data_IF_320306294026
#
_entry.id   IF_320306294026
#
_cell.length_a   1.000
_cell.length_b   1.000
_cell.length_c   1.000
_cell.angle_alpha   90.00
_cell.angle_beta   90.00
_cell.angle_gamma   90.00
#
_symmetry.space_group_name_H-M   'P 1'
#
loop_
_entity.id
_entity.type
_entity.pdbx_description
1 polymer ?
#
# COMPACT_ATOMS: atom_id res chain seq x y z
N UNK A 1 -26.21 61.37 -61.91
CA UNK A 1 -25.76 62.95 -60.37
C UNK A 1 -26.61 62.16 -59.42
N UNK A 2 -25.90 61.57 -57.92
CA UNK A 2 -26.00 62.21 -56.65
C UNK A 2 -27.28 61.34 -56.11
N UNK A 3 -26.71 60.56 -55.22
CA UNK A 3 -27.37 60.65 -53.67
C UNK A 3 -28.78 60.30 -53.29
N UNK A 4 -28.81 59.99 -52.38
CA UNK A 4 -30.28 59.46 -51.88
C UNK A 4 -30.78 60.11 -50.90
N UNK A 5 -32.03 60.28 -50.06
CA UNK A 5 -32.33 58.98 -49.81
C UNK A 5 -33.95 58.68 -48.81
N UNK A 6 -34.02 57.62 -48.72
CA UNK A 6 -35.52 57.61 -47.75
C UNK A 6 -36.76 57.14 -48.13
N UNK A 7 -37.56 56.17 -47.37
CA UNK A 7 -38.50 56.17 -46.50
C UNK A 7 -39.59 54.82 -46.42
N UNK A 8 -39.50 53.59 -45.52
CA UNK A 8 -39.97 53.13 -45.20
C UNK A 8 -41.56 52.52 -45.70
N UNK A 9 -41.73 51.00 -45.20
CA UNK A 9 -42.97 50.26 -44.96
C UNK A 9 -43.41 49.43 -45.82
N UNK A 10 -44.15 48.36 -46.24
CA UNK A 10 -43.89 46.97 -45.14
C UNK A 10 -44.24 46.07 -46.31
N UNK A 11 -43.76 44.89 -45.47
CA UNK A 11 -44.19 43.65 -46.18
C UNK A 11 -43.82 41.89 -45.44
N UNK A 12 -44.79 41.43 -44.82
CA UNK A 12 -45.10 39.97 -44.17
C UNK A 12 -44.23 39.09 -44.29
N UNK A 13 -43.92 38.31 -43.46
CA UNK A 13 -44.07 36.56 -43.15
C UNK A 13 -42.07 35.98 -44.07
N UNK A 14 -42.48 35.05 -42.92
CA UNK A 14 -41.14 33.64 -43.26
C UNK A 14 -40.15 33.42 -42.94
N UNK A 15 -39.54 32.71 -42.05
CA UNK A 15 -38.22 31.49 -42.05
C UNK A 15 -37.47 31.83 -42.63
N UNK A 16 -35.86 31.94 -42.56
CA UNK A 16 -34.99 30.72 -42.32
C UNK A 16 -33.79 31.74 -42.30
N UNK A 17 -32.99 30.96 -41.38
CA UNK A 17 -31.35 30.58 -41.50
C UNK A 17 -31.21 32.03 -40.93
N UNK A 18 -30.15 32.42 -39.96
CA UNK A 18 -28.69 32.59 -39.68
C UNK A 18 -28.50 33.32 -38.27
N UNK A 19 -27.50 32.57 -37.53
CA UNK A 19 -26.72 32.69 -36.22
C UNK A 19 -25.92 34.58 -36.50
N UNK A 20 -26.64 35.37 -35.44
CA UNK A 20 -25.67 36.05 -34.95
C UNK A 20 -25.74 36.80 -33.78
N UNK A 21 -25.23 36.84 -32.72
CA UNK A 21 -25.07 37.95 -31.69
C UNK A 21 -26.14 38.78 -31.14
N UNK A 22 -26.19 38.29 -29.61
CA UNK A 22 -26.79 39.13 -28.53
C UNK A 22 -26.18 38.84 -27.10
N UNK A 23 -25.43 40.33 -27.22
CA UNK A 23 -24.57 40.62 -26.06
C UNK A 23 -25.70 40.94 -24.55
N UNK A 24 -26.34 39.95 -23.42
CA UNK A 24 -26.02 40.43 -21.89
C UNK A 24 -27.58 41.00 -21.79
N UNK A 25 -27.58 41.59 -20.34
CA UNK A 25 -27.52 39.99 -19.36
C UNK A 25 -28.66 40.47 -18.86
N UNK A 26 -28.95 38.98 -17.43
CA UNK A 26 -29.90 38.84 -17.08
C UNK A 26 -29.84 37.39 -16.08
N UNK A 27 -29.08 37.44 -15.11
CA UNK A 27 -29.31 36.48 -14.15
C UNK A 27 -30.50 35.52 -13.88
N UNK A 28 -30.07 34.47 -13.91
CA UNK A 28 -30.88 33.04 -13.13
C UNK A 28 -29.96 31.77 -13.56
N UNK A 29 -28.71 31.58 -12.79
CA UNK A 29 -27.59 30.52 -12.74
C UNK A 29 -27.64 30.11 -11.14
N UNK A 30 -28.40 29.50 -11.07
CA UNK A 30 -28.82 29.26 -9.61
C UNK A 30 -27.76 27.96 -9.53
N UNK A 31 -26.30 28.07 -8.80
CA UNK A 31 -25.69 27.13 -8.30
C UNK A 31 -25.52 25.80 -8.87
N UNK A 32 -24.36 25.91 -9.65
CA UNK A 32 -23.26 24.57 -10.54
C UNK A 32 -22.22 25.06 -9.57
N UNK A 33 -21.94 25.23 -8.21
CA UNK A 33 -20.44 25.00 -7.35
C UNK A 33 -19.74 23.57 -7.72
N UNK A 34 -19.59 24.14 -8.95
CA UNK A 34 -17.93 23.55 -9.82
C UNK A 34 -17.17 23.85 -8.44
N UNK A 35 -16.81 22.52 -7.48
CA UNK A 35 -15.40 22.62 -6.98
C UNK A 35 -14.43 22.14 -8.07
N UNK A 36 -14.10 23.97 -8.56
CA UNK A 36 -12.69 23.70 -9.20
C UNK A 36 -12.19 23.86 -7.99
N UNK A 37 -11.50 23.05 -7.46
CA UNK A 37 -10.09 22.81 -6.63
C UNK A 37 -8.93 23.57 -7.63
N UNK A 38 -8.49 24.76 -8.08
CA UNK A 38 -7.55 25.02 -8.82
C UNK A 38 -6.49 24.49 -8.20
N UNK A 39 -5.54 23.99 -9.41
CA UNK A 39 -3.80 23.60 -8.92
C UNK A 39 -3.07 24.95 -8.80
N UNK A 40 -3.15 24.63 -7.49
CA UNK A 40 -2.16 25.53 -6.93
C UNK A 40 -0.91 25.67 -7.85
N UNK A 41 -0.69 26.88 -8.58
CA UNK A 41 0.58 26.44 -9.48
C UNK A 41 1.80 26.35 -8.46
N UNK A 42 2.62 25.54 -8.02
CA UNK A 42 3.99 25.14 -7.00
C UNK A 42 5.18 26.27 -7.89
N UNK A 43 5.16 27.43 -7.17
CA UNK A 43 6.10 28.72 -7.73
C UNK A 43 7.26 28.46 -7.26
N UNK A 44 7.82 27.96 -6.22
CA UNK A 44 8.96 27.89 -5.84
C UNK A 44 8.91 28.04 -4.52
N UNK A 45 9.46 29.15 -4.13
CA UNK A 45 8.85 29.44 -2.79
C UNK A 45 7.70 29.22 -1.87
N UNK A 46 7.18 28.47 -1.13
CA UNK A 46 6.43 28.65 0.22
C UNK A 46 5.79 30.15 0.50
N UNK A 47 4.38 30.50 0.46
CA UNK A 47 3.64 31.25 1.17
C UNK A 47 3.25 30.86 2.20
N UNK A 48 2.95 29.80 2.64
CA UNK A 48 2.92 28.88 4.17
C UNK A 48 1.16 28.46 4.05
N UNK A 49 0.57 29.65 3.20
CA UNK A 49 -1.29 29.46 2.76
C UNK A 49 -1.37 27.80 2.18
N UNK A 50 -0.18 27.61 1.25
CA UNK A 50 -0.29 26.38 0.29
C UNK A 50 -0.80 24.54 1.28
N UNK A 51 -2.21 24.51 0.14
CA UNK A 51 -2.77 22.91 0.63
C UNK A 51 -2.16 22.10 0.07
N UNK A 52 -1.56 21.58 -0.20
CA UNK A 52 -1.51 20.05 -0.81
C UNK A 52 -1.93 18.84 -0.59
N UNK A 53 -2.81 18.54 -1.14
CA UNK A 53 -3.82 17.52 -0.39
C UNK A 53 -2.74 16.17 -0.42
N UNK A 54 -3.17 15.51 1.03
CA UNK A 54 -2.33 13.95 1.31
C UNK A 54 -2.64 12.92 -0.13
N UNK A 55 -1.60 12.64 -1.06
CA UNK A 55 -1.60 11.64 -1.95
C UNK A 55 -2.24 10.03 -1.34
N UNK A 56 -1.61 10.04 -0.25
CA UNK A 56 -1.60 9.19 0.96
C UNK A 56 -1.85 9.20 2.23
N UNK A 57 -2.36 9.69 2.93
CA UNK A 57 -1.92 10.26 4.45
C UNK A 57 -1.89 8.54 5.28
N UNK A 58 -2.01 7.64 4.96
CA UNK A 58 -2.08 6.59 5.74
C UNK A 58 -0.34 6.10 5.21
N UNK A 59 0.22 6.55 4.61
CA UNK A 59 1.38 6.60 3.84
C UNK A 59 2.31 7.44 5.18
N UNK A 60 1.70 8.73 5.25
CA UNK A 60 2.53 9.60 5.98
C UNK A 60 2.16 8.77 7.38
N UNK A 61 1.18 8.72 7.86
CA UNK A 61 1.41 8.64 9.63
C UNK A 61 1.94 7.01 9.52
N UNK A 62 1.81 5.81 9.00
CA UNK A 62 2.82 4.89 8.57
C UNK A 62 4.54 5.04 9.02
N UNK A 63 4.62 6.33 8.42
CA UNK A 63 5.92 6.79 8.19
C UNK A 63 6.57 6.97 10.10
N UNK A 64 5.51 7.96 10.28
CA UNK A 64 5.12 8.62 11.63
C UNK A 64 5.52 7.10 12.63
N UNK A 65 4.33 6.67 12.72
CA UNK A 65 4.36 5.13 12.86
C UNK A 65 6.03 4.59 13.02
N UNK A 66 6.63 4.17 11.80
CA UNK A 66 7.59 3.43 12.18
C UNK A 66 8.71 4.47 12.79
N UNK A 67 8.91 5.47 12.64
CA UNK A 67 9.63 6.89 13.66
C UNK A 67 9.68 6.49 15.27
N UNK A 68 8.21 6.19 15.43
CA UNK A 68 8.35 6.26 16.50
C UNK A 68 8.92 4.60 17.26
N UNK A 69 8.62 3.93 16.63
CA UNK A 69 9.13 2.80 16.55
C UNK A 69 11.01 2.05 16.73
N UNK A 70 11.17 3.23 15.62
CA UNK A 70 12.83 3.41 15.89
C UNK A 70 13.56 4.07 17.05
N UNK A 71 12.51 4.96 17.44
CA UNK A 71 13.25 6.17 18.42
C UNK A 71 12.78 5.19 20.03
N UNK A 72 11.30 4.40 20.12
CA UNK A 72 11.44 3.31 20.86
C UNK A 72 12.66 2.33 21.32
N UNK A 73 13.01 1.80 20.24
CA UNK A 73 14.79 0.97 20.52
C UNK A 73 15.80 1.60 21.25
N UNK A 74 15.93 2.67 21.45
CA UNK A 74 16.68 3.92 22.14
C UNK A 74 16.09 4.01 22.90
N UNK A 75 15.11 4.06 23.90
CA UNK A 75 14.28 4.59 24.96
C UNK A 75 13.82 6.56 25.03
N UNK A 76 13.99 6.62 23.35
CA UNK A 76 13.76 7.91 23.21
C UNK A 76 12.25 8.15 22.90
N UNK A 77 11.73 9.50 23.89
CA UNK A 77 10.25 9.99 23.55
C UNK A 77 9.73 9.96 21.92
N UNK A 78 8.38 9.33 22.01
CA UNK A 78 7.46 9.21 20.81
C UNK A 78 7.28 10.65 20.04
N UNK A 79 7.44 11.09 19.09
CA UNK A 79 7.17 11.90 18.20
C UNK A 79 5.65 12.04 17.98
N UNK A 80 4.90 12.94 17.86
CA UNK A 80 3.53 13.72 18.08
C UNK A 80 3.36 13.88 16.67
N UNK A 81 2.43 14.41 15.91
CA UNK A 81 1.69 14.51 14.75
C UNK A 81 1.90 16.20 14.36
N UNK A 82 2.57 16.84 13.86
CA UNK A 82 2.51 18.38 13.34
C UNK A 82 1.98 18.02 11.76
N UNK A 83 0.79 19.02 12.06
CA UNK A 83 -0.18 19.29 10.93
C UNK A 83 0.80 20.44 9.86
N UNK A 84 1.51 21.29 10.90
CA UNK A 84 2.05 22.90 10.01
C UNK A 84 3.35 21.84 9.30
N UNK A 85 3.99 21.05 9.87
CA UNK A 85 5.11 20.48 9.51
C UNK A 85 5.31 19.68 8.10
N UNK A 86 3.33 19.10 8.48
CA UNK A 86 2.89 18.01 7.23
C UNK A 86 2.49 18.79 5.93
N UNK A 87 2.27 19.82 6.06
CA UNK A 87 1.72 20.79 5.36
C UNK A 87 2.82 21.27 4.06
N UNK A 88 3.98 21.67 5.46
CA UNK A 88 5.55 22.61 4.14
C UNK A 88 5.97 21.05 3.59
N UNK A 89 6.12 19.74 4.61
CA UNK A 89 6.72 18.40 4.05
C UNK A 89 5.79 17.87 2.57
N UNK A 90 4.72 18.19 2.34
CA UNK A 90 4.05 18.02 1.10
C UNK A 90 3.79 18.98 0.22
N UNK A 91 4.00 20.21 0.48
CA UNK A 91 4.76 20.89 -0.40
C UNK A 91 6.09 20.97 -1.25
N UNK A 92 7.18 20.54 -0.37
CA UNK A 92 8.13 19.95 -0.54
C UNK A 92 8.43 18.78 -1.63
N UNK A 93 7.11 17.99 -1.17
CA UNK A 93 7.28 16.57 -2.05
C UNK A 93 6.68 16.87 -3.17
N UNK A 94 5.59 17.59 -3.68
CA UNK A 94 5.13 18.21 -4.68
C UNK A 94 6.03 19.50 -5.58
N UNK A 95 6.87 19.92 -4.94
CA UNK A 95 7.79 20.74 -5.41
C UNK A 95 8.50 20.32 -6.36
N UNK A 96 9.40 19.11 -5.32
CA UNK A 96 10.30 18.31 -6.20
C UNK A 96 10.02 17.97 -7.43
N UNK A 97 8.99 17.31 -7.37
CA UNK A 97 8.07 16.47 -8.31
C UNK A 97 7.68 17.38 -9.62
N UNK A 98 7.04 18.40 -9.29
CA UNK A 98 6.75 19.10 -10.40
C UNK A 98 7.71 20.19 -11.10
N UNK A 99 8.75 20.55 -10.33
CA UNK A 99 10.28 21.05 -11.28
C UNK A 99 11.35 19.80 -11.87
N UNK A 100 10.97 18.56 -11.01
CA UNK A 100 11.94 17.61 -11.33
C UNK A 100 13.23 18.20 -10.95
N UNK A 101 13.07 18.38 -9.25
CA UNK A 101 14.45 17.85 -8.92
C UNK A 101 14.87 17.67 -7.38
N UNK A 102 15.81 17.17 -7.23
CA UNK A 102 15.87 16.22 -5.41
C UNK A 102 17.24 16.88 -4.68
N UNK A 103 16.23 18.24 -3.74
CA UNK A 103 17.12 19.28 -3.08
C UNK A 103 16.38 19.15 -1.90
N UNK A 104 17.22 19.92 -0.96
CA UNK A 104 16.22 20.48 0.42
C UNK A 104 15.83 21.77 0.00
N UNK A 105 16.45 22.85 -0.80
CA UNK A 105 16.26 23.96 -1.09
C UNK A 105 15.42 24.17 -2.49
N UNK A 106 14.48 24.85 -2.09
CA UNK A 106 13.38 25.25 -3.38
C UNK A 106 14.01 25.83 -4.42
N UNK A 107 13.26 25.21 -5.85
CA UNK A 107 14.22 25.57 -7.22
C UNK A 107 13.02 25.74 -8.21
N UNK A 108 12.97 26.95 -9.25
CA UNK A 108 12.28 26.77 -9.98
C UNK A 108 12.58 25.94 -11.14
N UNK A 109 11.75 26.09 -11.81
CA UNK A 109 12.04 25.02 -13.30
C UNK A 109 13.41 25.41 -14.53
N UNK A 110 13.38 26.49 -13.65
CA UNK A 110 14.77 26.81 -14.63
C UNK A 110 16.10 26.46 -13.57
N UNK A 111 15.98 25.85 -12.76
CA UNK A 111 16.97 25.40 -11.76
C UNK A 111 17.63 26.36 -10.63
N UNK A 112 17.13 27.83 -10.37
CA UNK A 112 17.49 28.73 -10.06
C UNK A 112 16.89 28.61 -8.53
N UNK A 113 17.65 28.46 -7.44
CA UNK A 113 17.39 28.03 -6.03
C UNK A 113 16.37 29.58 -5.73
N UNK A 114 15.35 29.48 -5.44
CA UNK A 114 14.49 30.71 -4.75
C UNK A 114 14.14 30.20 -3.56
N UNK A 115 14.27 29.67 -2.80
CA UNK A 115 14.14 29.69 -1.25
C UNK A 115 14.89 28.59 -0.57
N UNK A 116 15.65 29.62 0.42
CA UNK A 116 16.59 28.15 1.45
C UNK A 116 15.70 27.04 2.13
N UNK A 117 15.85 25.88 2.36
CA UNK A 117 15.32 24.55 3.35
C UNK A 117 14.27 25.37 4.18
N UNK A 118 14.73 25.86 5.09
CA UNK A 118 14.23 26.29 6.42
C UNK A 118 13.98 27.79 6.43
N UNK A 119 13.69 28.58 5.21
CA UNK A 119 13.37 29.72 5.06
C UNK A 119 11.89 29.37 4.32
N UNK A 120 11.70 28.01 3.95
CA UNK A 120 10.32 27.54 3.27
C UNK A 120 9.47 26.82 4.64
N UNK A 121 10.35 26.18 5.17
CA UNK A 121 9.90 25.35 6.22
C UNK A 121 8.90 26.54 7.00
N UNK A 122 9.77 27.79 7.65
CA UNK A 122 9.10 28.61 8.77
C UNK A 122 7.83 29.38 7.86
N UNK A 123 7.80 29.28 6.61
CA UNK A 123 6.44 29.97 6.02
C UNK A 123 5.50 28.70 6.67
N UNK A 124 5.03 27.88 7.29
CA UNK A 124 3.97 27.08 7.40
C UNK A 124 4.40 26.57 8.91
N UNK A 125 5.69 26.74 9.67
CA UNK A 125 6.18 26.82 11.17
C UNK A 125 7.50 26.30 11.51
N UNK A 126 7.86 26.18 12.73
CA UNK A 126 9.03 26.03 13.55
C UNK A 126 9.32 24.86 12.73
N UNK A 127 9.96 24.43 11.84
CA UNK A 127 11.36 23.53 11.77
C UNK A 127 12.87 23.18 12.53
N UNK A 128 13.02 22.16 12.57
CA UNK A 128 14.49 21.85 12.76
C UNK A 128 15.24 20.60 12.38
N UNK A 129 14.70 20.27 11.76
CA UNK A 129 15.19 19.23 10.97
C UNK A 129 14.47 18.57 9.16
N UNK A 130 14.80 18.21 8.56
CA UNK A 130 14.67 17.70 7.27
C UNK A 130 14.96 16.49 6.77
N UNK A 131 14.42 16.15 6.80
CA UNK A 131 14.84 14.45 5.58
C UNK A 131 14.12 13.96 4.51
N UNK A 132 14.83 14.56 2.95
CA UNK A 132 13.90 13.89 1.49
C UNK A 132 14.54 12.55 1.36
N UNK A 133 13.86 11.99 0.46
CA UNK A 133 13.86 11.13 -0.02
C UNK A 133 13.17 10.49 -1.52
N UNK A 134 13.76 9.79 -2.35
CA UNK A 134 12.74 9.36 -3.82
C UNK A 134 12.76 8.52 -4.06
N UNK A 135 12.17 7.79 -5.53
CA UNK A 135 12.25 6.48 -5.46
C UNK A 135 11.35 5.50 -4.82
N UNK A 136 11.74 5.44 -3.57
CA UNK A 136 10.76 4.29 -3.02
C UNK A 136 9.47 4.41 -2.66
N UNK A 137 8.48 4.01 -3.23
CA UNK A 137 6.98 3.40 -3.35
C UNK A 137 6.20 3.11 -2.07
N UNK A 138 6.74 3.34 -1.25
CA UNK A 138 6.17 2.20 0.24
C UNK A 138 7.08 3.28 1.72
N UNK A 139 6.44 3.42 2.28
CA UNK A 139 6.77 3.94 3.50
C UNK A 139 7.97 3.15 4.41
N UNK A 140 7.75 1.64 4.36
CA UNK A 140 9.18 1.14 5.12
C UNK A 140 9.91 0.56 4.12
N UNK A 141 9.75 1.43 2.85
CA UNK A 141 11.03 0.80 1.78
C UNK A 141 11.89 2.44 2.05
N UNK A 142 11.02 3.60 1.91
CA UNK A 142 12.14 5.17 2.45
C UNK A 142 12.57 5.06 3.59
N UNK A 143 11.02 4.70 4.63
CA UNK A 143 12.13 4.33 6.15
C UNK A 143 13.54 3.71 6.45
N UNK A 144 13.43 2.11 5.44
CA UNK A 144 14.80 2.02 5.40
C UNK A 144 16.12 2.43 4.46
N UNK A 145 15.78 3.26 3.94
CA UNK A 145 16.82 4.81 2.61
C UNK A 145 16.91 5.45 4.05
N UNK A 146 15.89 6.36 4.70
CA UNK A 146 16.66 6.81 6.10
C UNK A 146 17.25 6.39 7.20
N UNK A 147 17.00 5.18 7.98
CA UNK A 147 17.66 4.76 8.51
C UNK A 147 19.25 4.40 8.37
N UNK A 148 19.64 3.94 6.97
CA UNK A 148 20.76 3.14 6.53
C UNK A 148 21.72 4.42 6.10
N UNK A 149 21.45 6.04 5.95
CA UNK A 149 22.02 6.94 6.02
C UNK A 149 22.16 7.60 7.17
N UNK A 150 23.11 7.67 7.62
CA UNK A 150 23.94 8.67 8.82
C UNK A 150 23.20 9.80 8.99
N UNK A 151 23.40 10.79 8.36
CA UNK A 151 22.36 12.08 8.22
C UNK A 151 20.77 12.01 8.96
N UNK A 152 20.69 11.44 7.79
CA UNK A 152 18.77 11.03 8.26
C UNK A 152 18.51 10.18 9.71
N UNK A 153 19.42 9.63 9.66
CA UNK A 153 19.07 8.73 10.50
C UNK A 153 19.14 9.10 12.26
N UNK A 154 20.29 10.41 11.85
CA UNK A 154 20.47 11.58 13.28
C UNK A 154 19.21 11.98 13.41
N UNK A 155 18.45 12.90 12.15
CA UNK A 155 17.55 13.43 12.56
C UNK A 155 16.14 12.69 12.97
N UNK A 156 15.92 11.79 12.68
CA UNK A 156 14.89 10.54 12.98
C UNK A 156 15.24 10.37 14.79
N UNK A 157 16.84 10.03 15.30
CA UNK A 157 16.61 9.86 16.07
C UNK A 157 17.15 10.85 16.99
N UNK A 158 17.21 12.45 16.94
CA UNK A 158 17.54 13.27 17.68
C UNK A 158 17.01 13.79 19.14
N UNK A 159 16.87 13.71 20.64
CA UNK A 159 16.40 13.86 21.48
C UNK A 159 15.42 15.15 21.35
N UNK A 160 16.40 15.89 20.93
CA UNK A 160 15.20 17.33 20.86
C UNK A 160 13.93 17.65 20.05
N UNK A 161 13.92 16.51 19.32
CA UNK A 161 12.34 16.40 18.59
C UNK A 161 11.41 16.05 19.19
N UNK A 162 10.64 16.77 19.12
CA UNK A 162 9.07 16.29 19.49
C UNK A 162 7.91 16.16 18.86
N UNK A 163 8.02 16.52 17.55
CA UNK A 163 6.59 16.12 16.92
C UNK A 163 6.91 15.91 15.15
N UNK A 164 6.37 15.61 14.52
CA UNK A 164 6.95 15.12 13.15
C UNK A 164 5.83 15.50 12.13
N UNK A 165 6.20 16.25 10.91
CA UNK A 165 5.43 15.87 9.55
C UNK A 165 5.64 15.26 8.77
N UNK A 166 4.88 14.95 8.17
CA UNK A 166 5.36 13.82 7.00
C UNK A 166 4.65 13.93 5.50
N UNK A 167 5.02 14.35 4.48
CA UNK A 167 4.59 14.58 3.04
C UNK A 167 5.10 13.02 2.11
N UNK A 168 4.22 13.07 1.63
CA UNK A 168 4.19 12.13 0.28
C UNK A 168 3.89 12.41 -1.03
N UNK A 169 4.25 12.64 -2.56
CA UNK A 169 3.98 13.09 -3.28
C UNK A 169 4.17 11.79 -4.61
N UNK A 170 3.10 11.78 -5.41
CA UNK A 170 3.26 10.86 -6.40
C UNK A 170 3.25 11.40 -7.63
N UNK A 171 4.30 11.76 -9.11
CA UNK A 171 3.91 12.36 -10.06
C UNK A 171 3.84 11.30 -10.59
N UNK A 172 3.07 11.07 -11.68
CA UNK A 172 2.93 10.03 -13.02
C UNK A 172 3.50 10.38 -14.22
N UNK A 173 4.02 9.95 -14.60
CA UNK A 173 4.56 10.37 -16.44
C UNK A 173 6.02 10.86 -16.53
N UNK A 174 7.16 10.78 -15.29
CA UNK A 174 8.70 11.22 -15.37
C UNK A 174 9.04 9.35 -15.95
N UNK A 175 9.47 9.69 -16.90
CA UNK A 175 10.09 8.55 -17.96
C UNK A 175 11.72 8.28 -17.50
N UNK A 176 12.15 9.42 -16.68
CA UNK A 176 13.96 9.28 -16.19
C UNK A 176 14.28 9.98 -15.13
N UNK A 177 12.95 10.11 -14.01
CA UNK A 177 13.45 10.62 -12.98
C UNK A 177 12.39 10.46 -11.87
N UNK A 178 12.48 10.18 -10.64
CA UNK A 178 11.75 9.65 -9.42
C UNK A 178 10.50 9.76 -9.77
N UNK A 179 9.63 8.77 -9.45
CA UNK A 179 7.91 9.08 -9.50
C UNK A 179 7.47 9.79 -7.68
N UNK A 180 8.12 9.27 -6.82
CA UNK A 180 7.72 9.32 -5.67
C UNK A 180 8.95 9.90 -4.76
N UNK A 181 8.50 10.70 -3.86
CA UNK A 181 8.93 11.76 -3.34
C UNK A 181 8.48 12.10 -1.44
N UNK A 182 9.12 11.95 -0.93
CA UNK A 182 8.49 11.74 0.57
C UNK A 182 9.86 13.04 1.04
N UNK A 183 9.24 13.47 2.05
CA UNK A 183 9.80 14.73 3.20
C UNK A 183 9.28 14.33 4.54
N UNK A 184 10.51 14.60 5.39
CA UNK A 184 9.94 14.16 6.61
C UNK A 184 10.36 15.72 7.32
N UNK A 185 9.63 16.72 7.97
CA UNK A 185 9.70 17.49 8.54
C UNK A 185 9.82 17.92 10.28
N UNK A 186 10.97 17.72 11.14
CA UNK A 186 10.77 17.37 12.57
C UNK A 186 10.73 18.73 12.98
N UNK A 187 10.21 18.98 14.23
CA UNK A 187 9.73 20.42 15.53
C UNK A 187 9.99 19.80 16.75
N UNK A 188 11.06 20.74 16.97
CA UNK A 188 11.19 21.17 18.61
C UNK A 188 10.03 20.63 19.75
N UNK A 189 8.88 22.00 18.90
CA UNK A 189 7.35 21.85 19.53
C UNK A 189 6.62 20.58 19.54
N UNK A 190 5.60 20.30 20.87
CA UNK A 190 4.85 19.56 21.02
C UNK A 190 3.80 20.39 20.06
N UNK A 191 3.12 19.11 19.58
CA UNK A 191 1.40 19.78 18.75
C UNK A 191 0.63 18.32 19.44
N UNK A 192 -0.18 19.37 21.05
CA UNK A 192 -1.33 18.77 21.53
C UNK A 192 -2.49 18.45 20.47
N UNK A 193 -2.71 17.24 19.86
CA UNK A 193 -3.21 16.78 19.14
C UNK A 193 -4.94 17.66 18.21
N UNK A 194 -4.14 19.04 18.27
CA UNK A 194 -5.17 20.12 17.74
C UNK A 194 -5.54 19.92 15.87
N UNK A 195 -6.80 18.99 16.11
CA UNK A 195 -7.52 18.95 15.01
C UNK A 195 -7.69 20.38 14.37
N UNK A 196 -6.74 21.26 13.50
CA UNK A 196 -7.55 21.75 12.29
C UNK A 196 -8.81 21.74 11.25
N UNK A 197 -9.75 21.28 11.85
CA UNK A 197 -10.71 21.30 10.59
C UNK A 197 -11.47 20.30 10.00
N UNK A 198 -12.53 19.59 10.19
CA UNK A 198 -13.05 19.31 9.61
C UNK A 198 -13.88 17.90 10.31
N UNK A 199 -14.74 18.36 11.10
CA UNK A 199 -16.70 17.72 11.44
C UNK A 199 -16.61 16.30 12.03
N UNK A 200 -16.52 16.22 13.18
CA UNK A 200 -16.80 14.89 13.86
C UNK A 200 -18.28 14.89 15.55
N UNK A 201 -19.36 15.23 15.05
CA UNK A 201 -20.06 14.61 16.27
C UNK A 201 -20.10 13.95 17.78
N UNK A 202 -20.79 14.42 18.40
CA UNK A 202 -20.45 14.40 19.58
C UNK A 202 -20.56 12.90 20.38
N UNK A 203 -20.22 12.65 21.39
CA UNK A 203 -20.02 11.38 21.91
C UNK A 203 -18.66 10.83 22.28
N UNK A 204 -17.87 10.53 23.43
CA UNK A 204 -18.59 10.78 24.76
C UNK A 204 -18.42 9.63 25.07
N UNK A 205 -16.99 8.63 26.05
CA UNK A 205 -17.29 8.73 27.40
C UNK A 205 -15.33 7.85 27.97
N UNK A 206 -14.84 8.66 28.72
CA UNK A 206 -13.95 8.34 29.48
C UNK A 206 -14.02 7.18 30.31
N UNK A 207 -12.42 6.23 30.15
CA UNK A 207 -12.07 4.94 30.70
C UNK A 207 -10.65 4.79 31.15
N UNK A 208 -10.06 5.35 31.52
CA UNK A 208 -9.01 4.70 31.95
C UNK A 208 -9.16 3.23 32.88
N UNK A 209 -7.63 2.71 32.76
CA UNK A 209 -7.78 1.25 32.94
C UNK A 209 -6.28 0.65 32.10
N UNK A 210 -5.53 0.83 32.81
CA UNK A 210 -4.41 0.38 32.68
C UNK A 210 -4.82 -1.55 33.08
N UNK A 211 -4.56 -2.36 33.07
CA UNK A 211 -4.15 -3.79 33.60
C UNK A 211 -3.23 -4.82 32.95
N UNK A 212 -2.30 -4.89 33.47
CA UNK A 212 -1.17 -5.73 33.52
C UNK A 212 -1.85 -7.61 33.67
N UNK A 213 -2.24 -7.75 32.56
CA UNK A 213 -3.06 -9.48 33.37
C UNK A 213 -2.16 -10.55 32.18
N UNK A 214 -2.00 -11.35 32.63
CA UNK A 214 -1.97 -13.12 31.91
C UNK A 214 -2.77 -13.63 32.36
N UNK A 215 -3.87 -13.92 30.63
CA UNK A 215 -4.93 -14.64 30.71
C UNK A 215 -5.25 -15.09 29.52
N UNK A 216 -5.58 -16.45 29.05
CA UNK A 216 -5.99 -16.67 27.43
C UNK A 216 -7.11 -16.45 27.64
N UNK A 217 -7.63 -15.13 27.03
CA UNK A 217 -9.01 -14.95 26.33
C UNK A 217 -8.78 -15.08 24.71
N UNK A 218 -10.19 -15.89 24.42
CA UNK A 218 -9.95 -16.03 22.70
C UNK A 218 -10.56 -14.46 22.81
N UNK A 219 -9.11 -13.94 21.12
CA UNK A 219 -9.28 -12.68 20.87
C UNK A 219 -10.80 -12.16 19.85
N UNK A 220 -11.39 -11.60 20.29
CA UNK A 220 -12.25 -10.95 19.53
C UNK A 220 -12.02 -10.95 18.03
N UNK A 221 -13.03 -11.37 17.11
CA UNK A 221 -13.12 -11.71 15.49
C UNK A 221 -13.16 -9.83 14.72
N UNK A 222 -13.46 -8.99 15.43
CA UNK A 222 -13.95 -7.82 14.87
C UNK A 222 -13.01 -6.77 15.02
N UNK A 223 -12.09 -6.54 15.62
CA UNK A 223 -10.56 -5.62 15.26
C UNK A 223 -9.49 -6.64 15.47
N UNK A 224 -8.23 -5.26 15.37
CA UNK A 224 -6.99 -5.40 15.04
C UNK A 224 -6.41 -6.12 16.68
N UNK A 225 -5.32 -5.96 17.02
CA UNK A 225 -4.36 -5.83 18.80
C UNK A 225 -3.47 -5.78 18.01
N UNK A 226 -3.05 -5.06 19.11
CA UNK A 226 -1.22 -4.77 19.01
C UNK A 226 -0.37 -5.79 18.66
N UNK A 227 0.54 -5.72 17.80
CA UNK A 227 1.11 -6.86 17.79
C UNK A 227 2.78 -5.93 17.26
N UNK A 228 3.82 -6.73 17.85
CA UNK A 228 5.35 -6.04 17.86
C UNK A 228 5.49 -7.61 16.36
N UNK A 229 5.42 -8.25 16.21
CA UNK A 229 5.59 -9.23 15.46
C UNK A 229 5.09 -8.99 13.90
N UNK A 230 5.90 -8.86 13.20
CA UNK A 230 5.80 -8.15 11.86
C UNK A 230 5.12 -9.52 10.87
N UNK A 231 4.10 -8.86 9.94
CA UNK A 231 3.84 -10.35 8.63
C UNK A 231 3.14 -9.39 7.98
N UNK A 232 3.21 -10.59 6.95
CA UNK A 232 2.54 -10.51 5.42
C UNK A 232 1.55 -10.98 5.31
N UNK A 233 0.13 -9.92 5.13
CA UNK A 233 -1.15 -10.76 4.35
C UNK A 233 -0.83 -10.89 2.51
N UNK A 234 -0.91 -12.02 2.25
CA UNK A 234 -1.35 -12.12 0.79
C UNK A 234 -2.92 -12.48 0.50
N UNK A 235 -3.13 -11.36 -0.60
CA UNK A 235 -4.20 -11.81 -1.12
C UNK A 235 -4.35 -12.11 -2.88
N UNK A 236 -4.98 -13.44 -2.98
CA UNK A 236 -4.71 -13.24 -4.43
C UNK A 236 -6.78 -12.86 -4.55
N UNK A 237 -6.71 -12.32 -6.00
CA UNK A 237 -8.20 -12.10 -6.57
C UNK A 237 -8.21 -13.44 -7.81
N UNK A 238 -9.24 -14.16 -7.47
CA UNK A 238 -9.84 -14.88 -8.39
C UNK A 238 -11.06 -15.14 -9.03
N UNK A 239 -11.92 -13.43 -8.43
CA UNK A 239 -12.94 -13.37 -8.83
C UNK A 239 -12.52 -12.80 -10.23
N UNK A 240 -13.94 -12.51 -10.83
CA UNK A 240 -14.16 -11.56 -12.25
C UNK A 240 -14.19 -10.16 -11.38
N UNK A 241 -14.35 -9.52 -10.33
CA UNK A 241 -14.44 -8.08 -9.82
C UNK A 241 -13.17 -7.41 -9.15
N UNK A 242 -13.11 -6.29 -8.84
CA UNK A 242 -12.16 -5.45 -8.04
C UNK A 242 -12.45 -6.08 -6.06
N UNK A 243 -11.26 -6.22 -5.96
CA UNK A 243 -11.17 -6.82 -4.58
C UNK A 243 -10.48 -5.42 -4.11
N UNK A 244 -11.58 -5.07 -2.34
CA UNK A 244 -10.86 -3.91 -1.96
C UNK A 244 -10.45 -4.65 -0.81
N UNK A 245 -8.95 -4.42 0.06
CA UNK A 245 -8.43 -4.64 1.12
C UNK A 245 -8.33 -3.74 2.32
N UNK A 246 -9.34 -4.07 3.16
CA UNK A 246 -9.24 -3.27 4.80
C UNK A 246 -8.64 -3.50 5.55
N UNK A 247 -7.65 -2.55 6.37
CA UNK A 247 -7.29 -3.47 7.54
C UNK A 247 -8.34 -2.89 9.26
N UNK A 248 -8.80 -3.35 9.69
CA UNK A 248 -9.45 -3.50 11.28
C UNK A 248 -9.07 -2.61 11.99
N UNK A 249 -8.78 -1.01 12.04
CA UNK A 249 -7.89 -0.85 13.50
C UNK A 249 -8.49 -1.08 14.47
N UNK A 250 -7.71 -1.03 15.96
CA UNK A 250 -7.76 -1.50 17.42
C UNK A 250 -9.31 -0.70 17.79
N UNK A 251 -9.90 0.25 17.22
CA UNK A 251 -11.08 0.17 17.58
C UNK A 251 -12.52 -0.19 16.97
N UNK A 252 -11.73 -1.50 15.80
CA UNK A 252 -12.96 -1.92 14.96
C UNK A 252 -13.70 -1.14 13.64
N UNK A 253 -12.24 -0.03 13.05
CA UNK A 253 -13.17 0.95 11.85
C UNK A 253 -11.89 0.38 10.73
N UNK A 254 -12.75 0.58 9.92
CA UNK A 254 -11.80 -0.19 8.76
C UNK A 254 -11.19 1.08 8.00
N UNK A 255 -10.12 0.19 7.73
CA UNK A 255 -8.77 1.26 6.75
C UNK A 255 -8.57 0.95 5.83
N UNK A 256 -9.09 1.53 4.45
CA UNK A 256 -8.54 1.15 3.30
C UNK A 256 -7.02 0.99 3.03
N UNK A 257 -6.85 0.11 1.83
CA UNK A 257 -5.26 -0.06 1.47
C UNK A 257 -5.23 -0.49 0.18
N UNK A 258 -5.53 -1.59 -0.49
CA UNK A 258 -5.22 -1.35 -2.02
C UNK A 258 -6.72 -2.16 -2.65
N UNK A 259 -6.75 -1.70 -3.88
CA UNK A 259 -7.14 -2.67 -4.99
C UNK A 259 -6.94 -3.94 -5.49
N UNK A 260 -7.27 -4.65 -5.61
CA UNK A 260 -6.62 -5.59 -6.48
C UNK A 260 -7.81 -6.07 -7.54
N UNK A 261 -7.12 -5.94 -8.46
CA UNK A 261 -7.85 -6.11 -10.08
C UNK A 261 -7.88 -7.79 -10.01
N UNK A 262 -9.00 -8.43 -10.91
CA UNK A 262 -9.00 -10.19 -11.15
C UNK A 262 -7.59 -10.35 -11.56
N UNK A 263 -7.90 -11.75 -11.02
CA UNK A 263 -6.16 -12.73 -11.45
C UNK A 263 -5.28 -12.05 -10.75
N UNK A 264 -5.22 -11.22 -10.59
CA UNK A 264 -4.02 -10.54 -9.75
C UNK A 264 -3.38 -10.93 -8.27
N UNK A 265 -2.77 -10.85 -7.81
CA UNK A 265 -2.39 -10.99 -6.04
C UNK A 265 -1.60 -9.80 -5.61
N UNK A 266 -1.56 -9.26 -4.30
CA UNK A 266 -1.18 -8.30 -3.46
C UNK A 266 -0.52 -8.93 -2.08
N UNK A 267 0.58 -8.22 -1.93
CA UNK A 267 1.67 -8.99 -0.72
C UNK A 267 1.37 -7.00 0.30
N UNK A 268 0.77 -7.77 1.37
CA UNK A 268 0.23 -6.70 2.33
C UNK A 268 1.24 -6.42 3.49
N UNK A 269 1.78 -5.72 3.84
CA UNK A 269 2.48 -5.78 5.00
C UNK A 269 1.80 -5.35 6.02
N UNK A 270 1.50 -5.86 7.48
CA UNK A 270 0.73 -6.08 8.48
C UNK A 270 1.59 -6.44 10.14
N UNK A 271 0.92 -6.62 11.01
CA UNK A 271 1.32 -7.08 11.81
C UNK A 271 0.66 -8.89 12.16
N UNK A 272 0.94 -9.63 12.76
CA UNK A 272 0.08 -10.90 13.74
C UNK A 272 -0.72 -9.96 14.55
N UNK A 273 -1.76 -10.87 14.79
CA UNK A 273 -3.13 -10.40 15.51
C UNK A 273 -3.79 -9.41 14.95
N UNK A 274 -3.49 -8.84 13.44
CA UNK A 274 -4.51 -7.66 12.86
C UNK A 274 -5.37 -8.23 12.10
N UNK A 275 -6.49 -7.75 11.83
CA UNK A 275 -7.90 -8.23 11.14
C UNK A 275 -8.00 -7.37 10.09
N UNK A 276 -7.95 -8.31 8.84
CA UNK A 276 -8.50 -7.87 7.50
C UNK A 276 -9.70 -7.67 7.06
N UNK A 277 -10.57 -7.40 6.34
CA UNK A 277 -11.49 -7.40 5.72
C UNK A 277 -11.63 -7.29 4.04
N UNK A 278 -11.71 -7.94 3.31
CA UNK A 278 -11.47 -7.85 1.92
C UNK A 278 -13.08 -7.68 1.14
N UNK A 279 -13.16 -6.79 0.76
CA UNK A 279 -14.81 -6.62 -0.12
C UNK A 279 -14.79 -6.38 -1.61
N UNK A 280 -15.79 -7.02 -1.97
CA UNK A 280 -15.88 -6.47 -3.57
C UNK A 280 -15.90 -5.00 -3.77
N UNK A 281 -16.82 -4.83 -4.93
CA UNK A 281 -16.43 -3.27 -5.45
C UNK A 281 -17.62 -2.83 -5.01
N UNK A 282 -18.86 -3.47 -4.26
CA UNK A 282 -20.30 -3.74 -3.95
C UNK A 282 -19.74 -2.95 -2.34
N UNK A 283 -18.71 -3.33 -1.61
CA UNK A 283 -18.44 -2.93 -0.36
C UNK A 283 -19.35 -4.29 0.40
N UNK A 284 -19.39 -5.73 -0.24
CA UNK A 284 -19.23 -6.68 0.50
C UNK A 284 -18.41 -7.56 0.91
N UNK A 285 -18.35 -8.16 2.35
CA UNK A 285 -17.08 -8.63 3.14
C UNK A 285 -16.85 -10.05 2.16
N UNK A 286 -16.25 -10.08 1.48
CA UNK A 286 -15.20 -11.40 0.91
C UNK A 286 -14.86 -12.55 1.58
N UNK A 287 -14.30 -11.70 2.51
CA UNK A 287 -13.18 -12.18 3.13
C UNK A 287 -12.90 -11.69 4.94
N UNK A 288 -12.75 -12.12 5.77
CA UNK A 288 -12.27 -11.87 7.04
C UNK A 288 -10.96 -12.59 7.61
N UNK A 289 -9.90 -11.95 7.46
CA UNK A 289 -8.45 -12.85 7.52
C UNK A 289 -7.97 -11.86 8.87
N UNK A 290 -7.86 -12.83 10.05
CA UNK A 290 -7.00 -12.78 10.99
C UNK A 290 -5.70 -13.23 11.30
N UNK A 291 -4.91 -12.12 11.25
CA UNK A 291 -3.69 -12.71 10.97
C UNK A 291 -3.11 -13.62 11.92
N UNK A 292 -2.73 -15.05 12.08
CA UNK A 292 -2.25 -15.73 13.30
C UNK A 292 -0.50 -16.07 12.06
N UNK A 293 0.02 -15.82 11.14
CA UNK A 293 1.50 -15.74 11.01
C UNK A 293 2.23 -14.96 10.76
N UNK A 294 3.58 -14.64 10.50
CA UNK A 294 4.37 -13.98 9.78
C UNK A 294 3.92 -13.97 8.48
N UNK A 295 3.45 -15.01 7.77
CA UNK A 295 2.87 -14.94 6.64
C UNK A 295 1.90 -15.09 6.38
N UNK A 296 0.81 -15.12 5.79
CA UNK A 296 -0.31 -15.58 5.55
C UNK A 296 -1.21 -15.31 4.31
N UNK A 297 -1.35 -16.23 3.31
CA UNK A 297 -2.16 -16.24 2.16
C UNK A 297 -3.49 -16.51 2.15
N UNK A 298 -4.43 -15.79 1.31
CA UNK A 298 -5.96 -15.78 0.63
C UNK A 298 -6.38 -15.52 -0.22
N UNK A 299 -6.95 -16.56 -0.83
CA UNK A 299 -7.20 -16.39 -2.39
C UNK A 299 -9.34 -16.29 -1.81
N UNK A 300 -9.49 -15.47 -2.94
CA UNK A 300 -10.81 -14.66 -3.12
C UNK A 300 -11.06 -14.90 -4.50
N UNK A 301 -12.25 -15.69 -4.28
CA UNK A 301 -12.88 -16.08 -5.56
C UNK A 301 -12.99 -17.68 -6.21
N UNK A 302 -13.85 -18.34 -6.32
CA UNK A 302 -13.83 -19.89 -7.03
C UNK A 302 -13.33 -19.97 -8.20
N UNK A 303 -12.05 -20.82 -8.24
CA UNK A 303 -12.23 -21.47 -9.73
C UNK A 303 -13.62 -21.73 -10.26
N UNK A 304 -14.15 -21.66 -11.31
CA UNK A 304 -15.29 -22.39 -12.01
C UNK A 304 -14.95 -23.70 -11.95
N UNK A 305 -15.83 -24.16 -11.18
CA UNK A 305 -16.37 -25.55 -11.24
C UNK A 305 -17.74 -25.75 -10.51
N UNK A 306 -19.13 -25.98 -10.69
CA UNK A 306 -19.96 -25.79 -9.98
C UNK A 306 -20.07 -26.83 -8.93
N UNK A 307 -20.97 -26.72 -8.19
CA UNK A 307 -21.83 -28.05 -7.16
C UNK A 307 -20.92 -28.57 -5.92
N UNK A 308 -21.79 -28.18 -5.17
CA UNK A 308 -21.71 -28.45 -3.60
C UNK A 308 -20.58 -28.10 -2.39
N UNK A 309 -20.77 -28.28 -1.65
CA UNK A 309 -20.68 -27.91 0.10
C UNK A 309 -19.14 -27.95 0.41
N UNK A 310 -19.02 -27.67 1.86
CA UNK A 310 -18.19 -28.32 2.89
C UNK A 310 -17.15 -26.82 2.94
N UNK A 311 -17.13 -26.52 3.94
CA UNK A 311 -16.75 -27.05 5.17
C UNK A 311 -15.01 -27.45 5.67
N UNK A 312 -15.43 -27.42 7.10
CA UNK A 312 -13.45 -27.75 7.30
C UNK A 312 -12.26 -28.52 6.69
N UNK A 313 -11.14 -27.69 7.01
CA UNK A 313 -9.86 -28.43 6.08
C UNK A 313 -9.75 -29.89 6.26
N UNK A 314 -9.67 -30.13 4.44
CA UNK A 314 -9.26 -31.41 4.43
C UNK A 314 -8.91 -31.31 2.79
N UNK A 315 -7.96 -31.80 2.16
CA UNK A 315 -6.80 -32.04 1.41
C UNK A 315 -7.56 -31.71 -0.06
N UNK A 316 -7.09 -30.38 -0.27
CA UNK A 316 -7.19 -30.13 -1.78
C UNK A 316 -5.73 -30.84 -2.53
N UNK A 317 -6.16 -31.34 -3.20
CA UNK A 317 -5.35 -32.32 -3.95
C UNK A 317 -4.35 -31.64 -5.10
N UNK A 318 -3.20 -30.80 -5.13
CA UNK A 318 -2.74 -30.07 -5.58
C UNK A 318 -1.70 -31.02 -6.42
N UNK A 319 -2.38 -31.18 -7.91
CA UNK A 319 -1.80 -30.86 -8.87
C UNK A 319 -0.79 -30.89 -9.32
N UNK A 320 0.10 -29.28 -9.45
CA UNK A 320 1.42 -28.72 -10.01
C UNK A 320 1.70 -28.53 -8.94
N UNK A 321 3.06 -27.71 -9.55
CA UNK A 321 4.10 -26.78 -8.66
C UNK A 321 2.80 -25.25 -8.79
N UNK A 322 3.52 -24.65 -7.91
CA UNK A 322 3.59 -23.25 -7.59
C UNK A 322 4.90 -22.56 -7.86
N UNK A 323 4.74 -20.96 -8.61
CA UNK A 323 6.32 -20.34 -8.41
C UNK A 323 6.44 -20.24 -7.28
N UNK A 324 7.45 -19.99 -6.83
CA UNK A 324 8.26 -19.49 -5.62
C UNK A 324 10.13 -19.24 -6.09
N UNK A 325 10.76 -18.31 -5.28
CA UNK A 325 11.83 -17.91 -5.45
C UNK A 325 12.54 -18.74 -4.08
N UNK A 326 12.37 -19.20 -3.30
CA UNK A 326 12.38 -19.55 -1.94
C UNK A 326 12.98 -21.17 -1.97
N UNK A 327 14.70 -21.52 -2.20
CA UNK A 327 14.93 -22.66 -1.82
C UNK A 327 14.79 -23.63 -1.00
N UNK A 328 14.83 -24.57 -1.29
CA UNK A 328 14.35 -25.98 -0.57
C UNK A 328 14.83 -27.56 -1.11
N UNK A 329 15.46 -27.88 -0.50
CA UNK A 329 15.95 -29.48 -0.05
C UNK A 329 14.51 -30.24 0.08
N UNK A 330 14.88 -31.50 -0.66
CA UNK A 330 13.92 -32.85 -0.41
C UNK A 330 14.87 -33.71 -0.28
N UNK A 331 15.13 -34.11 0.58
CA UNK A 331 15.46 -35.54 0.99
C UNK A 331 14.70 -36.93 0.88
N UNK A 332 14.98 -37.71 0.06
CA UNK A 332 14.03 -38.77 0.33
C UNK A 332 14.54 -40.20 0.28
N UNK A 333 14.06 -41.41 1.15
CA UNK A 333 14.99 -42.74 1.25
C UNK A 333 13.77 -43.42 0.75
N UNK A 334 14.60 -44.46 -0.25
CA UNK A 334 13.87 -45.69 -0.59
C UNK A 334 13.49 -46.91 0.59
N UNK A 335 12.76 -47.09 0.78
CA UNK A 335 12.75 -48.34 2.14
C UNK A 335 11.33 -49.48 1.51
N UNK A 336 11.03 -49.51 0.00
CA UNK A 336 10.33 -50.32 -0.71
C UNK A 336 10.99 -51.32 -1.77
N UNK A 337 10.23 -52.55 -1.76
CA UNK A 337 10.97 -53.77 -2.51
C UNK A 337 11.69 -53.79 -4.02
N UNK A 338 11.88 -51.94 -4.71
CA UNK A 338 10.99 -51.71 -6.13
C UNK A 338 12.23 -50.03 -6.28
N UNK A 339 12.67 -50.01 -7.56
CA UNK A 339 12.85 -48.56 -7.92
C UNK A 339 12.05 -47.66 -7.91
N UNK A 340 11.98 -46.27 -7.34
CA UNK A 340 11.59 -45.41 -7.47
C UNK A 340 11.79 -43.80 -7.86
N UNK A 341 10.83 -43.69 -9.13
CA UNK A 341 11.33 -42.24 -10.36
C UNK A 341 10.95 -41.14 -9.64
N UNK A 342 11.64 -39.94 -9.59
CA UNK A 342 11.24 -38.51 -8.68
C UNK A 342 10.81 -37.34 -9.89
N UNK A 343 9.48 -36.88 -10.00
CA UNK A 343 9.24 -36.49 -11.10
C UNK A 343 8.74 -34.75 -10.10
N UNK A 344 9.28 -33.77 -11.15
CA UNK A 344 8.97 -32.47 -10.79
C UNK A 344 7.59 -31.96 -11.44
N UNK A 345 6.93 -31.69 -10.95
CA UNK A 345 5.55 -31.62 -11.64
C UNK A 345 5.39 -29.97 -11.63
N UNK A 346 5.53 -29.82 -12.99
CA UNK A 346 5.70 -28.13 -13.28
C UNK A 346 4.35 -27.08 -13.19
N UNK A 347 4.54 -25.98 -13.83
CA UNK A 347 3.99 -25.13 -13.13
C UNK A 347 2.56 -25.30 -14.21
N UNK A 348 2.56 -26.02 -15.65
CA UNK A 348 1.44 -26.20 -16.30
C UNK A 348 0.63 -28.00 -16.22
N UNK A 349 1.34 -28.27 -14.94
CA UNK A 349 0.98 -30.10 -14.22
C UNK A 349 2.09 -31.00 -15.16
N UNK A 350 2.61 -30.29 -15.98
CA UNK A 350 3.69 -31.43 -16.57
C UNK A 350 4.36 -32.73 -15.76
N UNK A 351 4.92 -33.44 -15.86
CA UNK A 351 5.82 -34.24 -15.43
C UNK A 351 7.24 -33.93 -16.13
N UNK A 352 8.11 -33.80 -15.41
CA UNK A 352 9.89 -33.70 -15.80
C UNK A 352 10.34 -34.81 -14.58
N UNK A 353 10.91 -35.49 -15.07
CA UNK A 353 12.00 -36.35 -14.39
C UNK A 353 13.52 -35.84 -13.98
N UNK A 354 13.94 -36.32 -12.69
CA UNK A 354 15.07 -36.14 -12.14
C UNK A 354 15.34 -36.81 -12.09
N UNK A 355 15.20 -38.27 -10.82
CA UNK A 355 16.38 -38.69 -10.33
C UNK A 355 15.44 -40.24 -9.98
N UNK A 356 16.35 -41.22 -10.42
CA UNK A 356 16.31 -42.43 -9.80
C UNK A 356 16.13 -42.99 -8.37
N UNK A 357 15.69 -43.40 -7.48
CA UNK A 357 16.24 -44.15 -6.32
C UNK A 357 16.34 -45.91 -6.25
N UNK A 358 17.17 -46.32 -5.62
CA UNK A 358 17.27 -47.85 -5.88
C UNK A 358 17.25 -48.08 -4.47
N UNK A 359 16.21 -49.48 -4.52
CA UNK A 359 16.42 -50.02 -2.65
C UNK A 359 17.34 -49.71 -2.08
N UNK A 360 16.87 -49.17 -0.96
CA UNK A 360 17.62 -48.45 0.41
C UNK A 360 18.35 -47.63 0.63
N UNK A 361 18.46 -47.17 -1.41
CA UNK A 361 18.67 -45.96 -1.22
C UNK A 361 18.49 -44.18 -0.90
N UNK A 362 19.13 -43.50 -0.48
CA UNK A 362 18.78 -41.95 0.01
C UNK A 362 19.40 -40.91 -1.50
N UNK A 363 18.09 -40.17 -1.59
CA UNK A 363 18.42 -39.30 -2.43
C UNK A 363 18.35 -37.51 -1.58
N UNK A 364 19.22 -36.43 -2.13
CA UNK A 364 18.88 -34.79 -1.75
C UNK A 364 19.05 -34.39 -2.42
N UNK A 365 17.45 -33.69 -3.04
CA UNK A 365 16.93 -32.87 -4.38
C UNK A 365 16.67 -31.18 -3.92
N UNK A 366 17.77 -30.46 -4.48
CA UNK A 366 17.62 -28.96 -4.28
C UNK A 366 16.31 -28.66 -5.13
N UNK A 367 15.65 -27.85 -4.50
CA UNK A 367 14.05 -27.64 -5.32
C UNK A 367 13.88 -26.32 -4.63
N UNK A 368 12.65 -25.72 -5.19
CA UNK A 368 12.05 -24.63 -4.34
C UNK A 368 10.87 -25.26 -3.67
N UNK A 369 10.11 -23.99 -2.63
CA UNK A 369 9.15 -24.06 -1.94
C UNK A 369 8.49 -24.02 -2.87
N UNK A 370 7.19 -24.59 -2.40
CA UNK A 370 5.53 -24.58 -3.63
C UNK A 370 6.03 -25.54 -4.14
N UNK A 371 7.02 -26.39 -5.33
CA UNK A 371 7.15 -27.31 -5.93
C UNK A 371 6.62 -28.29 -5.13
N UNK A 372 5.81 -29.04 -6.15
CA UNK A 372 5.02 -30.43 -5.93
C UNK A 372 5.92 -31.57 -6.88
N UNK A 373 6.09 -32.80 -6.09
CA UNK A 373 7.14 -33.63 -6.25
C UNK A 373 5.99 -34.82 -6.50
N UNK A 374 6.33 -35.93 -7.75
CA UNK A 374 5.64 -37.18 -7.71
C UNK A 374 6.93 -38.20 -7.59
N UNK A 375 6.39 -39.22 -7.06
CA UNK A 375 7.32 -40.35 -7.19
C UNK A 375 6.59 -41.86 -7.47
N UNK A 376 7.38 -42.13 -8.07
CA UNK A 376 6.68 -43.08 -9.09
C UNK A 376 7.19 -44.68 -8.45
N UNK A 377 6.68 -45.65 -8.82
CA UNK A 377 7.52 -46.79 -8.48
C UNK A 377 7.91 -47.21 -9.99
N UNK A 378 8.24 -48.81 -9.91
CA UNK A 378 8.60 -49.28 -10.69
C UNK A 378 7.64 -49.28 -12.29
N UNK A 379 6.36 -49.67 -11.75
CA UNK A 379 5.39 -50.19 -12.23
C UNK A 379 4.52 -48.41 -12.79
N UNK A 380 4.96 -47.13 -12.23
CA UNK A 380 4.47 -46.49 -12.70
C UNK A 380 3.71 -45.49 -11.82
N UNK A 381 2.85 -45.98 -11.30
CA UNK A 381 2.24 -45.81 -10.15
C UNK A 381 2.47 -44.82 -9.61
N UNK A 382 2.20 -43.73 -9.16
CA UNK A 382 2.62 -42.60 -8.06
C UNK A 382 2.16 -43.09 -6.70
N UNK A 383 3.01 -43.81 -6.03
CA UNK A 383 3.55 -43.73 -4.81
C UNK A 383 3.26 -42.79 -3.74
N UNK A 384 3.72 -41.94 -3.95
CA UNK A 384 4.16 -40.52 -2.93
C UNK A 384 3.78 -39.42 -4.02
N UNK A 385 3.08 -38.26 -3.55
CA UNK A 385 3.21 -36.81 -3.52
C UNK A 385 3.36 -36.01 -2.58
N UNK A 386 4.65 -34.98 -2.60
CA UNK A 386 5.74 -34.48 -2.08
C UNK A 386 5.21 -32.91 -2.45
N UNK A 387 4.30 -32.13 -1.72
CA UNK A 387 4.23 -30.45 -2.28
C UNK A 387 5.35 -29.84 -0.56
N UNK A 388 6.37 -29.14 -1.49
CA UNK A 388 7.59 -28.42 -0.79
C UNK A 388 6.58 -27.45 0.37
N UNK A 389 6.41 -27.36 1.23
CA UNK A 389 5.38 -26.57 2.29
C UNK A 389 6.63 -25.59 3.34
N UNK A 390 7.79 -25.84 3.38
CA UNK A 390 8.92 -25.85 4.05
C UNK A 390 10.27 -25.86 3.36
N UNK A 391 11.18 -25.40 3.84
CA UNK A 391 12.52 -25.37 3.53
C UNK A 391 13.20 -26.85 3.47
N UNK A 392 12.94 -27.26 4.30
CA UNK A 392 13.06 -28.96 4.35
C UNK A 392 12.42 -29.86 4.43
N UNK A 393 11.94 -30.76 3.71
CA UNK A 393 11.34 -32.12 3.54
C UNK A 393 12.07 -33.16 3.33
N UNK A 394 11.72 -34.40 4.17
CA UNK A 394 12.31 -35.74 4.72
C UNK A 394 11.22 -36.35 4.29
N UNK A 395 11.35 -37.17 3.78
CA UNK A 395 9.99 -38.68 3.51
C UNK A 395 11.20 -39.65 3.18
N UNK A 396 10.39 -41.09 4.44
CA UNK A 396 10.89 -41.97 3.84
C UNK A 396 9.64 -42.80 3.36
N UNK A 397 9.80 -43.32 2.46
CA UNK A 397 8.68 -44.53 1.47
C UNK A 397 9.19 -46.03 1.46
N UNK A 398 8.04 -46.28 2.42
CA UNK A 398 8.02 -47.50 2.72
C UNK A 398 7.13 -48.79 1.71
#
# INVERSE_FOLDING_TARGET
>A
MVILPSKTFLFTKSMKNTLLKAWAPGILIAFLITNFAQAQPFRGCASGGERVPAVNANFEKEILRLVNVERKKRGLSSLTWNAKMARAARYHAADMAHDDYFNHASFDKGGRQVCATFARIRKFGSGSAENIAAGGNSPTGTMRQWMNSPGHKKNILSAGAKSLGVGYYYKPGLKNKWRHYWVQNFSREVTNGSSGGGNSGSGGNSGSGGNSGKGGGKLSTDRSYVSNVKAVLEVRNRTNGVLKGFWVDYKGRERFYFNLAPGKSHKQSTGTKNLWRIKNAQGRVMRKVFMKKRYQSVTIGRNRKGGSGVGNGKNVKRNKSLPSTTNATLKITNRTNGTLKGYWVDFKGKERYYFTIRRGGTITQKTLTKHLWRIRNARGKVVRRIFMNKRYETRVIK
#
